data_IF_819583685831
#
_entry.id   IF_819583685831
#
_cell.length_a   1.000
_cell.length_b   1.000
_cell.length_c   1.000
_cell.angle_alpha   90.00
_cell.angle_beta   90.00
_cell.angle_gamma   90.00
#
_symmetry.space_group_name_H-M   'P 1'
#
loop_
_entity.id
_entity.type
_entity.pdbx_description
1 polymer ?
#
# COMPACT_ATOMS: atom_id res chain seq x y z
N UNK A 1 0.27 17.14 -23.77
CA UNK A 1 0.62 15.86 -23.23
C UNK A 1 0.13 15.80 -21.59
N UNK A 2 -1.19 15.34 -21.67
CA UNK A 2 -1.88 14.83 -20.60
C UNK A 2 -1.09 14.27 -19.31
N UNK A 3 -0.65 14.91 -18.44
CA UNK A 3 0.02 14.25 -17.22
C UNK A 3 -1.20 13.36 -16.84
N UNK A 4 -1.15 12.02 -17.21
CA UNK A 4 -1.78 11.02 -16.10
C UNK A 4 -1.41 11.37 -14.64
N UNK A 5 -2.23 11.93 -13.70
CA UNK A 5 -1.64 11.63 -12.46
C UNK A 5 -1.79 10.12 -11.82
N UNK A 6 -0.31 9.72 -11.22
CA UNK A 6 -0.60 8.27 -10.98
C UNK A 6 -0.82 8.53 -9.55
N UNK A 7 -1.89 7.30 -9.60
CA UNK A 7 -2.52 7.07 -8.39
C UNK A 7 -1.79 5.51 -7.88
N UNK A 8 -2.19 4.92 -6.54
CA UNK A 8 -2.12 3.79 -6.06
C UNK A 8 -2.38 2.62 -6.62
N UNK A 9 -4.00 2.92 -7.78
CA UNK A 9 -3.97 1.87 -8.47
C UNK A 9 -3.64 1.55 -9.71
N UNK A 10 -2.73 2.73 -10.36
CA UNK A 10 -1.98 2.97 -11.35
C UNK A 10 -0.96 2.34 -11.52
N UNK A 11 -0.16 2.22 -10.32
CA UNK A 11 0.96 0.91 -9.88
C UNK A 11 0.23 0.00 -10.04
N UNK A 12 -1.01 -0.63 -9.49
CA UNK A 12 -1.64 -1.99 -9.24
C UNK A 12 -1.73 -2.25 -10.32
N UNK A 13 -1.87 -1.33 -11.62
CA UNK A 13 -2.53 -1.96 -12.56
C UNK A 13 -1.37 -2.23 -13.66
N UNK A 14 -0.53 -1.24 -13.96
CA UNK A 14 0.62 -1.53 -15.10
C UNK A 14 1.78 -2.35 -14.31
N UNK A 15 1.65 -2.68 -13.18
CA UNK A 15 2.67 -3.47 -12.45
C UNK A 15 4.47 -3.34 -13.29
N UNK A 16 5.30 -3.43 -12.00
CA UNK A 16 6.63 -3.60 -12.97
C UNK A 16 6.87 -4.89 -13.97
N UNK A 17 6.13 -4.78 -14.83
CA UNK A 17 6.33 -5.31 -16.24
C UNK A 17 7.85 -5.65 -16.35
N UNK A 18 8.23 -7.04 -16.42
CA UNK A 18 9.43 -7.73 -16.24
C UNK A 18 10.52 -7.54 -15.22
N UNK A 19 10.29 -7.05 -14.04
CA UNK A 19 10.68 -7.40 -12.35
C UNK A 19 12.63 -7.36 -12.55
N UNK A 20 12.56 -6.11 -12.82
CA UNK A 20 14.33 -6.26 -11.96
C UNK A 20 14.02 -4.84 -10.85
N UNK A 21 14.46 -5.69 -9.19
CA UNK A 21 13.91 -3.88 -8.55
C UNK A 21 15.13 -3.46 -8.26
N UNK A 22 14.26 -2.31 -8.21
CA UNK A 22 15.29 -1.04 -7.48
C UNK A 22 13.93 -0.23 -6.87
N UNK A 23 14.33 0.22 -5.77
CA UNK A 23 13.40 1.48 -4.56
C UNK A 23 12.76 1.78 -5.22
N UNK A 24 11.59 1.58 -4.74
CA UNK A 24 10.60 2.56 -5.13
C UNK A 24 10.59 3.75 -5.30
N UNK A 25 10.26 4.55 -5.99
CA UNK A 25 10.93 6.28 -6.08
C UNK A 25 10.21 6.57 -4.55
N UNK A 26 10.99 8.16 -4.20
CA UNK A 26 10.19 8.43 -3.29
C UNK A 26 8.49 9.28 -3.42
N UNK A 27 8.19 9.71 -4.52
CA UNK A 27 6.82 9.66 -4.87
C UNK A 27 5.87 8.59 -5.17
N UNK A 28 6.60 7.51 -5.16
CA UNK A 28 5.20 5.88 -5.24
C UNK A 28 5.28 5.79 -3.82
N UNK A 29 6.30 6.13 -3.00
CA UNK A 29 5.84 5.91 -1.06
C UNK A 29 5.18 7.03 -1.00
N UNK A 30 5.34 8.38 -0.88
CA UNK A 30 4.35 8.87 -0.72
C UNK A 30 2.95 8.95 -1.32
N UNK A 31 2.83 7.83 -2.90
CA UNK A 31 1.21 7.85 -3.01
C UNK A 31 0.92 6.58 -2.27
N UNK A 32 1.58 5.49 -1.72
CA UNK A 32 1.23 4.80 -0.78
C UNK A 32 0.66 5.16 0.58
N UNK A 33 1.54 5.62 0.95
CA UNK A 33 1.62 6.24 2.79
C UNK A 33 -0.08 7.15 2.53
N UNK A 34 -0.39 7.83 1.17
CA UNK A 34 -1.33 8.83 1.01
C UNK A 34 -2.29 7.95 0.91
N UNK A 35 -2.18 7.09 0.22
CA UNK A 35 -3.11 5.92 -0.16
C UNK A 35 -3.79 5.28 1.28
N UNK A 36 -3.18 4.74 1.94
CA UNK A 36 -3.72 3.67 2.85
C UNK A 36 -4.14 4.97 4.07
N UNK A 37 -3.61 6.21 3.81
CA UNK A 37 -4.03 7.20 5.47
C UNK A 37 -5.12 7.65 4.76
N UNK A 38 -5.43 7.83 3.72
CA UNK A 38 -7.00 8.36 3.28
C UNK A 38 -8.15 7.22 3.38
N UNK A 39 -7.79 6.18 2.90
CA UNK A 39 -8.48 4.85 3.10
C UNK A 39 -9.01 4.83 4.82
N UNK A 40 -7.88 4.84 5.57
CA UNK A 40 -8.09 4.53 6.90
C UNK A 40 -8.98 6.11 7.36
N UNK A 41 -8.45 7.03 6.93
CA UNK A 41 -9.68 8.18 7.30
C UNK A 41 -11.13 7.93 7.06
N UNK A 42 -11.54 7.30 5.78
CA UNK A 42 -13.00 7.13 4.99
C UNK A 42 -13.55 5.90 6.23
N UNK A 43 -12.87 4.91 6.76
CA UNK A 43 -13.65 3.77 7.92
C UNK A 43 -13.62 4.21 9.41
N UNK A 44 -12.70 5.56 9.85
CA UNK A 44 -13.02 6.07 10.68
C UNK A 44 -14.49 7.30 10.96
N UNK A 45 -14.41 7.64 9.46
CA UNK A 45 -15.66 8.20 8.89
C UNK A 45 -17.21 7.41 8.43
N UNK A 46 -16.86 6.52 8.33
CA UNK A 46 -18.04 5.37 8.12
C UNK A 46 -18.39 5.54 6.59
N UNK A 47 -17.09 6.00 5.76
CA UNK A 47 -17.47 6.66 4.31
C UNK A 47 -17.19 5.53 3.33
N UNK A 48 -16.60 4.58 3.73
CA UNK A 48 -16.39 3.34 2.87
C UNK A 48 -17.07 2.21 2.68
N UNK A 49 -17.13 2.18 1.14
CA UNK A 49 -18.12 1.27 0.88
C UNK A 49 -18.09 -0.07 0.75
N UNK A 50 -18.84 -1.10 1.14
CA UNK A 50 -18.94 -2.67 0.87
C UNK A 50 -20.15 -2.74 -0.01
N UNK A 51 -20.40 -4.00 -0.50
CA UNK A 51 -21.17 -4.75 -1.72
C UNK A 51 -22.84 -4.46 -1.56
N UNK A 52 -22.83 -4.47 0.05
CA UNK A 52 -24.35 -4.14 0.74
C UNK A 52 -25.07 -2.93 1.46
N UNK A 53 -23.20 -2.32 2.17
CA UNK A 53 -23.82 -1.03 2.56
C UNK A 53 -22.46 -0.01 3.04
N UNK A 54 -22.55 1.31 3.67
CA UNK A 54 -21.17 1.16 4.24
C UNK A 54 -20.46 0.72 5.54
N UNK A 55 -18.75 0.65 5.31
CA UNK A 55 -18.03 0.22 6.48
C UNK A 55 -18.67 0.84 7.64
N UNK A 56 -19.40 -0.09 8.69
CA UNK A 56 -19.26 0.80 9.97
C UNK A 56 -17.95 1.46 10.17
N UNK A 57 -17.76 2.18 11.40
CA UNK A 57 -17.08 3.16 11.83
C UNK A 57 -16.16 2.63 12.55
N UNK A 58 -14.64 2.45 11.91
CA UNK A 58 -13.67 1.94 12.89
C UNK A 58 -13.22 2.77 13.78
N UNK A 59 -12.87 2.45 14.95
CA UNK A 59 -12.61 2.90 16.23
C UNK A 59 -11.27 2.94 16.89
N UNK A 60 -10.33 4.12 17.19
CA UNK A 60 -9.06 3.57 17.51
C UNK A 60 -7.81 3.53 15.72
N UNK A 61 -8.63 4.44 15.17
CA UNK A 61 -7.75 4.28 13.81
C UNK A 61 -6.38 5.07 14.11
N UNK A 62 -5.64 4.88 14.01
CA UNK A 62 -4.04 5.49 14.02
C UNK A 62 -3.31 6.20 12.99
N UNK A 63 -2.74 7.26 12.83
CA UNK A 63 -1.83 7.18 11.97
C UNK A 63 -0.68 6.14 11.50
N UNK A 64 -0.77 5.96 10.67
CA UNK A 64 0.59 5.12 10.11
C UNK A 64 1.75 6.18 10.42
N UNK A 65 2.68 5.87 11.39
CA UNK A 65 3.35 6.79 11.91
C UNK A 65 4.67 5.59 12.06
N UNK A 66 5.59 5.71 12.26
CA UNK A 66 6.80 4.71 12.13
C UNK A 66 7.86 3.84 10.69
N UNK A 67 9.28 3.44 11.16
CA UNK A 67 10.04 3.00 10.19
C UNK A 67 9.18 2.59 8.62
N UNK A 68 8.80 3.27 7.92
CA UNK A 68 8.53 2.71 6.50
C UNK A 68 10.08 2.47 5.93
N UNK A 69 10.80 2.14 6.21
CA UNK A 69 11.95 1.86 5.55
C UNK A 69 12.92 0.26 6.19
N UNK A 70 12.36 0.17 7.39
CA UNK A 70 12.52 -0.96 7.33
C UNK A 70 11.78 -1.96 6.89
N UNK A 71 10.41 -1.68 7.16
CA UNK A 71 8.55 -2.70 6.56
C UNK A 71 8.89 -2.69 4.79
N UNK A 72 9.84 -1.44 4.12
CA UNK A 72 10.01 -1.63 2.75
C UNK A 72 11.42 -1.85 2.79
N UNK A 73 12.06 -2.10 3.15
CA UNK A 73 13.39 -3.24 2.96
C UNK A 73 12.79 -4.59 3.10
N UNK A 74 12.02 -5.31 4.09
CA UNK A 74 11.25 -6.33 4.33
C UNK A 74 10.73 -6.64 2.80
N UNK A 75 9.90 -5.85 2.67
CA UNK A 75 8.68 -5.49 1.74
C UNK A 75 9.76 -5.96 0.09
N UNK A 76 10.64 -5.23 -0.33
CA UNK A 76 11.74 -5.49 -1.43
C UNK A 76 12.26 -7.11 -1.39
N UNK A 77 12.58 -7.23 -0.42
CA UNK A 77 13.25 -8.59 -0.25
C UNK A 77 12.64 -9.61 -0.88
N UNK A 78 11.30 -9.22 -0.45
CA UNK A 78 10.42 -10.17 -1.08
C UNK A 78 9.60 -9.83 -2.20
N UNK A 79 9.64 -8.64 -2.85
CA UNK A 79 9.05 -8.06 -3.78
C UNK A 79 10.12 -8.45 -5.24
N UNK A 80 11.60 -9.25 -4.65
CA UNK A 80 12.61 -8.92 -5.24
C UNK A 80 12.53 -10.12 -6.17
N UNK A 81 11.89 -11.45 -5.48
CA UNK A 81 11.60 -12.94 -5.89
C UNK A 81 10.35 -12.71 -6.97
N UNK A 82 10.25 -11.54 -7.52
CA UNK A 82 9.26 -11.32 -8.84
C UNK A 82 7.88 -12.61 -8.61
N UNK A 83 7.96 -12.99 -7.45
CA UNK A 83 6.68 -14.27 -7.10
C UNK A 83 6.05 -13.78 -6.37
N UNK A 84 5.01 -13.94 -6.64
CA UNK A 84 3.39 -14.25 -5.59
C UNK A 84 3.76 -14.83 -4.49
N UNK A 85 3.57 -14.83 -3.27
CA UNK A 85 4.28 -15.91 -2.41
C UNK A 85 2.69 -15.36 -1.34
N UNK A 86 1.60 -16.09 -1.03
CA UNK A 86 0.88 -15.31 -0.35
C UNK A 86 1.19 -15.54 1.52
N UNK A 87 2.26 -15.95 1.90
CA UNK A 87 2.75 -16.60 3.02
C UNK A 87 4.17 -16.11 3.14
N UNK A 88 4.41 -14.96 4.15
CA UNK A 88 5.31 -14.89 5.08
C UNK A 88 4.73 -15.29 6.24
N UNK A 89 5.21 -16.31 7.08
CA UNK A 89 5.03 -16.56 8.42
C UNK A 89 6.07 -14.97 8.85
N UNK A 90 5.70 -14.57 9.93
CA UNK A 90 6.59 -13.96 10.80
C UNK A 90 7.80 -14.98 11.54
N UNK A 91 8.65 -15.19 11.19
CA UNK A 91 9.93 -15.65 12.12
C UNK A 91 9.48 -14.37 13.23
N UNK A 92 8.97 -15.00 14.42
CA UNK A 92 9.17 -14.19 15.95
C UNK A 92 9.89 -15.17 16.26
N UNK A 93 10.83 -14.61 16.55
CA UNK A 93 12.26 -15.17 17.39
C UNK A 93 12.12 -15.56 18.93
#
# INVERSE_FOLDING_TARGET
MTVQRRNVRGLLHDGYKGCPSKNPKDLDRQLIENGHGCYRSRLAKALERAPSQNLPRALNVYKTVGSLDELLRTALGTANFCFFAPFFEPVIF
#
